data_IF_239217460863
#
_entry.id   IF_239217460863
#
_cell.length_a   1.000
_cell.length_b   1.000
_cell.length_c   1.000
_cell.angle_alpha   90.00
_cell.angle_beta   90.00
_cell.angle_gamma   90.00
#
_symmetry.space_group_name_H-M   'P 1'
#
loop_
_entity.id
_entity.type
_entity.pdbx_description
1 polymer ?
#
# COMPACT_ATOMS: atom_id res chain seq x y z
N UNK A 1 -33.50 -6.57 -63.96
CA UNK A 1 -32.26 -7.23 -63.78
C UNK A 1 -31.21 -7.09 -64.46
N UNK A 2 -30.05 -6.30 -63.74
CA UNK A 2 -29.87 -6.01 -62.35
C UNK A 2 -29.79 -4.85 -61.80
N UNK A 3 -29.93 -4.46 -60.54
CA UNK A 3 -29.64 -4.44 -59.02
C UNK A 3 -27.94 -3.50 -59.08
N UNK A 4 -28.81 -2.34 -58.72
CA UNK A 4 -27.52 -1.36 -58.12
C UNK A 4 -27.37 -1.80 -56.76
N UNK A 5 -26.87 -2.24 -56.27
CA UNK A 5 -26.43 -2.96 -55.13
C UNK A 5 -25.04 -3.27 -54.86
N UNK A 6 -23.86 -2.55 -54.49
CA UNK A 6 -22.70 -2.48 -53.70
C UNK A 6 -21.89 -1.91 -54.21
N UNK A 7 -21.27 -0.64 -53.14
CA UNK A 7 -20.07 -0.38 -53.06
C UNK A 7 -20.43 0.21 -51.41
N UNK A 8 -20.80 -0.91 -50.79
CA UNK A 8 -20.17 -1.03 -49.26
C UNK A 8 -19.12 -1.51 -49.49
N UNK A 9 -17.57 0.00 -49.03
CA UNK A 9 -16.63 0.02 -48.68
C UNK A 9 -16.73 -0.34 -47.84
N UNK A 10 -16.23 -2.06 -47.51
CA UNK A 10 -15.68 -2.70 -46.13
C UNK A 10 -14.34 -2.17 -46.10
N UNK A 11 -14.64 -0.77 -44.98
CA UNK A 11 -13.30 -0.24 -44.35
C UNK A 11 -12.83 -1.61 -43.33
N UNK A 12 -11.69 -2.07 -43.46
CA UNK A 12 -11.33 -3.35 -42.93
C UNK A 12 -10.86 -2.43 -41.00
N UNK A 13 -12.01 -3.13 -40.20
CA UNK A 13 -11.69 -3.16 -38.97
C UNK A 13 -10.10 -3.50 -38.74
N UNK A 14 -8.94 -2.69 -37.97
CA UNK A 14 -7.61 -2.69 -37.35
C UNK A 14 -8.17 -2.95 -36.20
N UNK A 15 -7.35 -3.69 -35.66
CA UNK A 15 -7.49 -5.25 -34.94
C UNK A 15 -7.82 -5.16 -33.22
N UNK A 16 -8.97 -5.83 -32.91
CA UNK A 16 -10.09 -6.33 -31.49
C UNK A 16 -8.49 -6.49 -30.52
N UNK A 17 -7.45 -6.95 -30.89
CA UNK A 17 -6.21 -7.15 -29.87
C UNK A 17 -5.29 -5.81 -29.24
N UNK A 18 -5.65 -5.00 -30.01
CA UNK A 18 -4.98 -3.83 -29.41
C UNK A 18 -5.58 -2.80 -28.52
N UNK A 19 -7.03 -3.14 -28.55
CA UNK A 19 -7.98 -2.39 -27.28
C UNK A 19 -7.67 -3.43 -26.27
N UNK A 20 -7.51 -5.05 -26.87
CA UNK A 20 -7.93 -5.47 -25.63
C UNK A 20 -6.23 -5.66 -24.91
N UNK A 21 -5.27 -5.16 -25.24
CA UNK A 21 -4.03 -5.31 -24.70
C UNK A 21 -3.77 -3.92 -24.07
N UNK A 22 -4.65 -2.98 -24.35
CA UNK A 22 -4.82 -1.51 -23.73
C UNK A 22 -5.50 -1.92 -22.24
N UNK A 23 -6.78 -2.56 -22.27
CA UNK A 23 -7.63 -2.71 -21.27
C UNK A 23 -6.82 -3.44 -20.42
N UNK A 24 -6.10 -4.34 -20.40
CA UNK A 24 -5.45 -5.25 -19.88
C UNK A 24 -4.18 -4.51 -19.36
N UNK A 25 -3.58 -3.16 -19.46
CA UNK A 25 -2.55 -2.66 -18.85
C UNK A 25 -3.29 -1.58 -17.84
N UNK A 26 -4.18 -0.70 -18.62
CA UNK A 26 -5.08 -0.28 -17.65
C UNK A 26 -5.14 -1.43 -16.23
N UNK A 27 -5.86 -2.28 -16.29
CA UNK A 27 -6.67 -3.16 -15.40
C UNK A 27 -5.07 -3.35 -14.07
N UNK A 28 -4.32 -3.49 -15.03
CA UNK A 28 -2.79 -3.69 -13.89
C UNK A 28 -2.64 -2.81 -13.45
N UNK A 29 -2.49 -1.64 -14.10
CA UNK A 29 -2.12 -0.24 -13.42
C UNK A 29 -3.57 0.03 -12.04
N UNK A 30 -4.57 0.10 -12.22
CA UNK A 30 -5.36 0.14 -11.30
C UNK A 30 -5.30 -1.09 -9.88
N UNK A 31 -4.87 -1.87 -10.19
CA UNK A 31 -4.32 -2.99 -9.68
C UNK A 31 -3.57 -2.67 -8.57
N UNK A 32 -2.51 -2.10 -9.31
CA UNK A 32 -1.11 -1.68 -8.75
C UNK A 32 -1.06 -0.68 -7.59
N UNK A 33 -2.21 0.25 -8.10
CA UNK A 33 -2.68 1.91 -7.37
C UNK A 33 -3.29 0.69 -5.96
N UNK A 34 -4.15 0.50 -6.01
CA UNK A 34 -5.31 -0.32 -4.99
C UNK A 34 -3.72 -1.04 -3.76
N UNK A 35 -2.57 -2.08 -4.36
CA UNK A 35 -1.47 -2.55 -3.51
C UNK A 35 -1.06 -1.38 -3.12
N UNK A 36 -1.07 -0.40 -3.77
CA UNK A 36 -0.08 0.35 -2.86
C UNK A 36 -0.68 1.48 -2.43
N UNK A 37 -2.16 1.62 -2.31
CA UNK A 37 -3.00 2.23 -1.63
C UNK A 37 -3.07 1.55 0.10
N UNK A 38 -3.14 -0.24 -0.40
CA UNK A 38 -3.56 -0.91 0.92
C UNK A 38 -2.12 -1.19 1.52
N UNK A 39 -0.93 -1.02 0.87
CA UNK A 39 0.59 -1.44 1.73
C UNK A 39 0.75 -0.12 2.19
N UNK A 40 -0.05 1.07 2.21
CA UNK A 40 0.20 1.97 3.30
C UNK A 40 -0.54 2.15 4.24
N UNK A 41 -1.61 1.70 3.85
CA UNK A 41 -2.87 1.45 5.09
C UNK A 41 -2.23 0.48 5.99
N UNK A 42 -1.83 -0.51 5.56
CA UNK A 42 -0.80 -1.53 6.98
C UNK A 42 0.39 -0.92 7.35
N UNK A 43 0.84 -0.79 6.35
CA UNK A 43 2.04 0.72 7.48
C UNK A 43 1.58 1.03 8.08
N UNK A 44 0.20 2.33 8.31
CA UNK A 44 -0.23 2.83 8.94
C UNK A 44 -0.93 2.01 10.33
N UNK A 45 -1.99 0.90 10.11
CA UNK A 45 -2.21 0.00 11.34
C UNK A 45 -0.78 -0.49 12.06
N UNK A 46 0.44 -0.86 11.96
CA UNK A 46 1.05 -0.98 12.19
C UNK A 46 1.52 -0.33 13.50
N UNK A 47 1.68 1.18 12.52
CA UNK A 47 2.17 2.09 13.35
C UNK A 47 1.39 2.42 14.39
N UNK A 48 0.12 2.96 14.44
CA UNK A 48 -0.89 2.82 15.35
C UNK A 48 -0.94 1.80 16.39
N UNK A 49 -1.04 0.78 15.72
CA UNK A 49 -1.66 -0.31 17.27
C UNK A 49 -0.12 -0.44 17.76
N UNK A 50 1.44 -0.61 16.96
CA UNK A 50 2.12 -0.36 17.93
C UNK A 50 2.60 0.54 19.23
N UNK A 51 2.04 2.12 18.85
CA UNK A 51 1.99 2.93 19.85
C UNK A 51 0.81 2.77 20.64
N UNK A 52 0.05 2.46 20.28
CA UNK A 52 -1.59 1.51 21.46
C UNK A 52 -0.81 0.50 22.44
N UNK A 53 0.34 -0.59 22.07
CA UNK A 53 1.13 -1.20 22.82
C UNK A 53 1.49 -0.87 24.01
N UNK A 54 2.34 0.04 23.40
CA UNK A 54 3.49 0.62 24.17
C UNK A 54 2.54 1.94 25.09
N UNK A 55 1.38 2.43 24.73
CA UNK A 55 0.86 2.67 25.87
C UNK A 55 0.19 2.18 26.96
N UNK A 56 -0.31 1.00 26.26
CA UNK A 56 -0.85 0.31 27.00
C UNK A 56 0.07 0.08 28.19
N UNK A 57 1.06 -0.83 27.68
CA UNK A 57 2.38 -1.05 28.77
C UNK A 57 2.22 0.06 29.64
N UNK A 58 2.76 1.28 29.30
CA UNK A 58 2.90 2.49 30.44
C UNK A 58 1.97 2.48 31.21
N UNK A 59 0.94 2.24 30.87
CA UNK A 59 -0.46 2.50 31.28
C UNK A 59 -1.03 1.68 32.95
N UNK A 60 -0.32 0.25 32.39
CA UNK A 60 -0.13 -0.63 33.11
C UNK A 60 0.20 -0.69 34.36
N UNK A 61 1.51 0.47 34.42
CA UNK A 61 2.28 0.54 35.28
C UNK A 61 1.97 1.86 36.04
N UNK A 62 0.67 2.59 35.90
CA UNK A 62 0.24 3.56 36.42
C UNK A 62 -1.28 3.37 37.16
N UNK A 63 -2.11 2.33 36.60
CA UNK A 63 -2.93 1.35 37.36
C UNK A 63 -2.76 -0.12 37.71
N UNK A 64 -2.82 -0.36 38.73
CA UNK A 64 -2.01 -1.65 38.89
C UNK A 64 -3.65 -2.42 38.79
N UNK A 65 -3.96 -2.10 39.44
CA UNK A 65 -5.38 -2.79 39.93
C UNK A 65 -5.93 -3.42 38.25
N UNK A 66 -5.54 -3.02 36.96
CA UNK A 66 -5.65 -2.77 35.91
C UNK A 66 -4.44 -3.82 35.29
N UNK A 67 -3.58 -3.72 35.86
CA UNK A 67 -2.12 -4.39 35.29
C UNK A 67 -2.37 -5.39 34.34
N UNK A 68 -2.40 -6.55 34.76
CA UNK A 68 -2.80 -7.67 34.26
C UNK A 68 -3.67 -7.72 33.26
N UNK A 69 -4.84 -7.17 32.30
CA UNK A 69 -5.58 -7.23 31.84
C UNK A 69 -5.43 -6.39 30.89
N UNK A 70 -4.54 -4.97 31.02
CA UNK A 70 -4.19 -4.17 29.93
C UNK A 70 -2.59 -4.91 29.73
N UNK A 71 -1.79 -5.58 30.26
CA UNK A 71 -0.47 -6.51 29.36
C UNK A 71 -1.08 -6.95 28.58
N UNK A 72 -2.32 -7.99 29.02
CA UNK A 72 -3.04 -9.06 28.29
C UNK A 72 -3.08 -8.73 26.84
N UNK A 73 -3.86 -7.17 26.90
CA UNK A 73 -4.53 -6.49 25.80
C UNK A 73 -3.04 -6.29 25.13
N UNK A 74 -1.86 -5.60 25.33
CA UNK A 74 -0.66 -5.24 24.76
C UNK A 74 -0.21 -6.77 23.96
N UNK A 75 -0.03 -7.29 24.69
CA UNK A 75 0.41 -8.69 24.16
C UNK A 75 -0.03 -8.90 22.87
N UNK A 76 -1.47 -8.97 22.97
CA UNK A 76 -2.90 -9.12 21.16
C UNK A 76 -2.22 -8.28 20.55
N UNK A 77 -2.27 -6.66 20.69
CA UNK A 77 -1.77 -5.88 20.15
C UNK A 77 -0.58 -5.85 19.73
N UNK A 78 0.33 -6.57 20.13
CA UNK A 78 1.99 -6.87 19.37
C UNK A 78 1.64 -7.85 18.14
N UNK A 79 0.69 -9.08 18.70
CA UNK A 79 0.58 -10.46 17.80
C UNK A 79 -0.10 -9.92 16.25
N UNK A 80 -0.90 -8.68 16.79
CA UNK A 80 -1.64 -8.39 15.47
C UNK A 80 -1.10 -7.36 14.47
N UNK A 81 0.00 -6.71 15.26
CA UNK A 81 1.28 -6.15 14.19
C UNK A 81 1.89 -6.94 13.67
N UNK A 82 2.53 -8.09 14.49
CA UNK A 82 3.59 -8.71 13.62
C UNK A 82 2.68 -9.37 12.25
N UNK A 83 1.80 -9.99 12.35
CA UNK A 83 0.77 -10.75 11.18
C UNK A 83 0.69 -9.26 10.37
N UNK A 84 0.35 -8.04 10.69
CA UNK A 84 0.00 -6.98 9.72
C UNK A 84 1.70 -6.18 8.97
N UNK A 85 2.48 -6.66 9.63
CA UNK A 85 3.83 -6.82 8.93
C UNK A 85 4.06 -8.11 8.09
N UNK A 86 3.48 -9.12 8.31
CA UNK A 86 4.10 -10.34 7.63
C UNK A 86 2.83 -9.42 6.02
N UNK A 87 1.95 -9.26 6.36
CA UNK A 87 1.29 -8.76 5.41
C UNK A 87 1.50 -8.02 4.72
N UNK A 88 2.23 -6.74 4.84
CA UNK A 88 2.56 -5.77 4.68
C UNK A 88 3.84 -6.25 3.57
N UNK A 89 5.07 -6.57 4.40
CA UNK A 89 6.28 -7.07 3.88
C UNK A 89 5.94 -7.98 2.23
N UNK A 90 4.43 -9.47 2.83
CA UNK A 90 4.38 -9.82 1.07
C UNK A 90 3.75 -8.43 0.17
N UNK A 91 3.37 -7.44 0.54
CA UNK A 91 2.27 -6.83 -0.37
C UNK A 91 3.61 -6.06 -0.87
N UNK A 92 4.43 -5.82 -0.40
CA UNK A 92 5.84 -5.07 -1.08
C UNK A 92 6.22 -5.78 -1.86
N UNK A 93 6.62 -6.87 -1.77
CA UNK A 93 7.62 -7.72 -2.87
C UNK A 93 6.50 -8.10 -3.94
N UNK A 94 5.18 -8.55 -3.51
CA UNK A 94 4.14 -8.50 -4.24
C UNK A 94 3.91 -7.11 -5.40
N UNK A 95 4.19 -6.27 -5.28
CA UNK A 95 4.22 -4.73 -6.15
C UNK A 95 5.68 -4.67 -6.91
N UNK A 96 7.25 -4.95 -5.70
CA UNK A 96 7.96 -5.26 -6.89
C UNK A 96 7.97 -6.22 -7.70
N UNK A 97 7.42 -7.38 -7.72
CA UNK A 97 7.66 -8.57 -8.52
C UNK A 97 6.65 -8.85 -9.72
N UNK A 98 5.97 -7.20 -9.76
CA UNK A 98 3.81 -7.02 -10.22
C UNK A 98 4.91 -6.67 -11.79
N UNK A 99 4.16 -6.98 -13.10
CA UNK A 99 4.36 -6.19 -14.54
C UNK A 99 3.95 -4.86 -14.14
N UNK A 100 3.66 -4.27 -13.49
CA UNK A 100 3.70 -2.96 -13.53
C UNK A 100 4.90 -2.49 -12.49
N UNK A 101 6.03 -2.93 -11.97
CA UNK A 101 6.76 -2.61 -11.37
C UNK A 101 7.63 -1.27 -11.51
N UNK A 102 7.84 -1.15 -13.08
CA UNK A 102 8.20 -0.32 -13.95
C UNK A 102 7.67 1.38 -13.70
N UNK A 103 6.24 1.42 -13.64
CA UNK A 103 5.68 2.28 -13.04
C UNK A 103 5.38 2.90 -11.71
N UNK A 104 6.15 2.02 -10.99
CA UNK A 104 5.18 2.62 -9.25
C UNK A 104 6.07 3.91 -9.10
N UNK A 105 7.29 4.42 -9.56
CA UNK A 105 7.55 5.70 -8.92
C UNK A 105 6.85 6.44 -9.68
N UNK A 106 6.33 6.31 -11.17
CA UNK A 106 5.54 7.25 -11.94
C UNK A 106 3.86 7.10 -11.01
N UNK A 107 3.66 6.23 -10.53
CA UNK A 107 1.83 6.13 -9.84
C UNK A 107 2.35 6.45 -8.65
N UNK A 108 3.20 6.50 -7.21
CA UNK A 108 2.97 7.39 -5.93
C UNK A 108 2.60 8.76 -6.22
N UNK A 109 2.91 9.20 -7.38
CA UNK A 109 1.61 10.99 -6.83
C UNK A 109 0.51 10.71 -7.22
N UNK A 110 -0.37 9.91 -8.13
CA UNK A 110 -1.74 9.45 -8.70
C UNK A 110 -2.21 8.94 -7.39
N UNK A 111 -1.54 8.04 -6.92
CA UNK A 111 -2.52 7.42 -5.30
C UNK A 111 -2.19 8.40 -4.14
N UNK A 112 -1.24 9.10 -4.45
CA UNK A 112 -1.28 10.09 -3.28
C UNK A 112 -2.72 11.41 -3.91
N UNK A 113 -2.72 11.58 -4.82
CA UNK A 113 -3.98 12.55 -5.57
C UNK A 113 -5.25 11.97 -4.91
N UNK A 114 -5.54 10.18 -5.53
CA UNK A 114 -6.31 9.57 -5.01
C UNK A 114 -6.71 9.20 -3.70
N UNK A 115 -5.67 9.34 -3.00
CA UNK A 115 -5.75 9.39 -1.79
C UNK A 115 -6.28 10.12 -0.68
N UNK A 116 -6.33 11.65 -1.07
CA UNK A 116 -6.84 12.94 -0.92
C UNK A 116 -8.13 13.19 -0.99
N UNK A 117 -8.48 12.43 -2.92
CA UNK A 117 -9.47 12.35 -3.11
C UNK A 117 -10.87 11.70 -1.62
N UNK A 118 -10.28 10.61 -1.78
CA UNK A 118 -10.90 9.73 -0.78
C UNK A 118 -10.93 9.90 0.72
N UNK A 119 -10.34 11.25 1.28
CA UNK A 119 -10.11 11.41 2.62
C UNK A 119 -9.35 10.46 3.65
N UNK A 120 -8.49 9.78 2.48
CA UNK A 120 -7.43 8.55 2.91
C UNK A 120 -5.81 9.85 3.20
N UNK A 121 -5.70 10.71 3.82
CA UNK A 121 -5.04 11.57 4.63
C UNK A 121 -3.69 11.55 5.05
N UNK A 122 -4.20 11.08 6.28
CA UNK A 122 -3.34 10.13 7.04
C UNK A 122 -2.57 9.03 7.04
N UNK A 123 -3.01 8.39 5.53
CA UNK A 123 -2.31 7.26 5.16
C UNK A 123 -1.28 7.64 4.54
N UNK A 124 -1.13 8.96 3.62
CA UNK A 124 0.15 8.78 3.02
C UNK A 124 0.97 8.80 2.86
N UNK A 125 1.61 9.50 4.37
CA UNK A 125 2.65 9.71 4.82
C UNK A 125 3.69 8.56 5.01
N UNK A 126 2.71 7.05 4.74
CA UNK A 126 3.94 5.83 4.37
C UNK A 126 4.23 5.66 2.51
N UNK A 127 3.30 6.13 1.88
CA UNK A 127 4.41 5.93 0.63
C UNK A 127 5.41 6.40 0.20
N UNK A 128 6.23 7.66 0.61
CA UNK A 128 7.81 7.54 0.85
C UNK A 128 8.41 6.89 1.27
N UNK A 129 8.00 5.44 2.54
CA UNK A 129 8.49 4.84 2.64
C UNK A 129 8.35 3.68 2.24
N UNK A 130 6.94 3.34 1.90
CA UNK A 130 6.61 1.70 0.82
C UNK A 130 7.65 2.17 -0.43
N UNK A 131 8.04 3.45 -0.87
CA UNK A 131 8.96 3.64 -2.35
C UNK A 131 10.13 3.33 -2.01
N UNK A 132 10.91 3.41 -0.69
CA UNK A 132 11.89 3.21 -0.17
C UNK A 132 12.09 1.29 0.13
N UNK A 133 11.20 0.72 0.70
CA UNK A 133 11.69 -0.29 0.69
C UNK A 133 11.48 -1.53 -0.82
N UNK A 134 10.46 -0.84 -1.50
CA UNK A 134 10.75 -1.26 -2.93
C UNK A 134 11.83 -0.96 -3.54
N UNK A 135 12.42 0.00 -3.41
CA UNK A 135 13.72 0.51 -4.17
C UNK A 135 14.73 0.13 -2.94
N UNK A 136 14.80 -0.61 -2.31
CA UNK A 136 16.27 -1.85 -1.63
C UNK A 136 15.73 -2.91 -2.11
N UNK A 137 14.91 -3.45 -2.63
CA UNK A 137 14.56 -4.65 -3.13
C UNK A 137 15.08 -5.09 -4.57
N UNK A 138 15.39 -3.79 -5.36
CA UNK A 138 16.02 -4.13 -6.52
C UNK A 138 17.51 -3.47 -6.59
N UNK A 139 17.64 -3.03 -5.51
CA UNK A 139 19.21 -2.89 -5.09
C UNK A 139 19.65 -3.84 -4.72
N UNK A 140 19.54 -4.76 -3.55
CA UNK A 140 20.42 -5.63 -3.26
C UNK A 140 20.23 -6.76 -2.47
N UNK A 141 18.47 -6.56 -1.82
CA UNK A 141 18.33 -7.78 -0.88
C UNK A 141 16.87 -6.79 -0.22
N UNK A 142 15.70 -7.93 -0.26
CA UNK A 142 14.14 -7.01 0.27
C UNK A 142 15.06 -6.22 1.80
N UNK A 143 14.21 -5.42 1.89
CA UNK A 143 14.17 -4.84 3.75
C UNK A 143 13.81 -6.47 4.96
N UNK A 144 14.65 -6.24 6.01
CA UNK A 144 13.85 -7.32 7.02
C UNK A 144 12.96 -6.98 7.27
N UNK A 145 12.12 -7.86 7.87
CA UNK A 145 11.01 -7.56 8.89
C UNK A 145 11.12 -6.59 9.77
N UNK A 146 12.26 -6.38 10.75
CA UNK A 146 12.19 -5.90 11.79
C UNK A 146 12.99 -4.31 11.15
N UNK A 147 13.61 -4.38 9.86
CA UNK A 147 14.28 -3.13 9.24
C UNK A 147 13.14 -2.52 8.74
N UNK A 148 11.56 -2.90 8.48
CA UNK A 148 10.69 -2.40 8.00
C UNK A 148 9.77 -1.60 9.11
N UNK A 149 9.72 -2.92 9.88
CA UNK A 149 8.94 -2.39 11.39
C UNK A 149 9.56 -1.05 11.85
N UNK A 150 10.93 -1.03 11.89
CA UNK A 150 11.80 0.57 13.15
C UNK A 150 11.59 1.63 11.55
N UNK A 151 11.20 1.30 10.14
CA UNK A 151 11.41 2.58 9.47
C UNK A 151 9.80 2.89 9.48
N UNK A 152 8.76 1.67 9.82
CA UNK A 152 7.25 2.26 9.81
C UNK A 152 7.37 3.01 11.54
N UNK A 153 7.98 2.43 12.01
CA UNK A 153 7.86 3.10 13.46
C UNK A 153 8.29 4.72 13.82
N UNK A 154 9.26 4.42 12.83
CA UNK A 154 9.83 6.55 12.74
C UNK A 154 9.52 7.05 12.43
N UNK A 155 8.03 6.83 11.35
CA UNK A 155 7.14 7.35 10.85
C UNK A 155 6.78 8.55 11.72
N UNK A 156 6.97 10.17 11.46
CA UNK A 156 6.48 11.05 12.62
C UNK A 156 4.54 11.12 12.93
N UNK A 157 4.42 11.05 13.95
CA UNK A 157 2.89 11.82 14.21
C UNK A 157 2.87 13.50 13.45
N UNK A 158 1.46 13.06 12.63
CA UNK A 158 1.23 14.30 11.90
C UNK A 158 0.78 15.55 13.36
N UNK A 159 1.00 14.94 14.29
CA UNK A 159 0.60 15.81 15.94
C UNK A 159 2.31 16.66 16.42
N UNK A 160 2.98 16.09 15.81
CA UNK A 160 4.67 16.83 15.79
C UNK A 160 5.12 18.02 14.97
N UNK A 161 4.91 19.04 15.07
CA UNK A 161 4.94 20.50 15.10
C UNK A 161 3.89 21.08 14.34
N UNK A 162 3.24 22.12 15.21
CA UNK A 162 2.56 23.11 14.71
C UNK A 162 3.07 24.19 15.81
N UNK A 163 4.33 24.63 16.29
CA UNK A 163 4.72 25.97 16.87
C UNK A 163 4.36 27.02 16.51
#
# INVERSE_FOLDING_TARGET
MPSDAARSRHRPAAPSHLAAAHDTAEQALAMLDMQIQTAAMLAHFIWSTSRFATFAESFADIVPDRAKSVQGAAARLRSDVDVYLDLYANLVLQIDAGPARLNVDSRMDSVETDMSQQGLVQFKRFLPLLLAHIQQIGGNSPPSREQMRASILAVPSALGRQR
#
